data_IF_755078724741
#
_entry.id   IF_755078724741
#
_cell.length_a   1.000
_cell.length_b   1.000
_cell.length_c   1.000
_cell.angle_alpha   90.00
_cell.angle_beta   90.00
_cell.angle_gamma   90.00
#
_symmetry.space_group_name_H-M   'P 1'
#
loop_
_entity.id
_entity.type
_entity.pdbx_description
1 polymer ?
#
# COMPACT_ATOMS: atom_id res chain seq x y z
N UNK A 1 -17.24 31.71 10.80
CA UNK A 1 -16.97 30.53 9.64
C UNK A 1 -16.91 29.63 10.34
N UNK A 2 -18.15 28.62 9.66
CA UNK A 2 -18.63 27.50 10.57
C UNK A 2 -17.95 26.16 9.95
N UNK A 3 -16.91 25.40 11.27
CA UNK A 3 -16.45 24.31 10.61
C UNK A 3 -17.65 23.34 10.52
N UNK A 4 -17.43 22.55 9.30
CA UNK A 4 -18.00 21.64 8.57
C UNK A 4 -17.50 20.07 9.11
N UNK A 5 -17.48 20.34 10.47
CA UNK A 5 -17.68 18.79 10.94
C UNK A 5 -17.78 17.46 9.76
N UNK A 6 -16.77 16.86 9.07
CA UNK A 6 -17.10 15.67 8.50
C UNK A 6 -17.24 14.46 8.95
N UNK A 7 -18.21 14.33 9.13
CA UNK A 7 -18.65 13.16 10.24
C UNK A 7 -18.11 11.53 9.51
N UNK A 8 -17.44 10.67 9.60
CA UNK A 8 -17.06 9.71 9.03
C UNK A 8 -17.82 8.47 10.00
N UNK A 9 -18.74 7.37 9.45
CA UNK A 9 -19.52 6.67 10.45
C UNK A 9 -18.61 4.95 9.49
N UNK A 10 -18.89 4.19 10.21
CA UNK A 10 -18.30 2.96 9.75
C UNK A 10 -19.56 1.83 10.69
N UNK A 11 -19.42 0.51 10.22
CA UNK A 11 -20.57 -0.72 10.70
C UNK A 11 -19.99 -0.99 11.66
N UNK A 12 -20.59 -1.10 12.92
CA UNK A 12 -20.50 -1.47 13.94
C UNK A 12 -19.68 -2.53 14.21
N UNK A 13 -20.45 -3.58 13.49
CA UNK A 13 -20.04 -5.42 13.98
C UNK A 13 -18.74 -5.87 13.45
N UNK A 14 -17.58 -5.47 13.33
CA UNK A 14 -16.44 -6.64 12.94
C UNK A 14 -15.27 -5.99 13.92
N UNK A 15 -14.97 -4.28 14.13
CA UNK A 15 -13.65 -4.33 14.49
C UNK A 15 -13.91 -3.04 16.18
N UNK A 16 -13.70 -3.97 17.22
CA UNK A 16 -13.82 -2.94 18.23
C UNK A 16 -12.95 -2.15 18.54
N UNK A 17 -12.41 -1.33 17.44
CA UNK A 17 -11.46 -0.14 17.59
C UNK A 17 -11.12 0.62 16.13
N UNK A 18 -10.80 2.08 15.88
CA UNK A 18 -10.06 2.74 14.98
C UNK A 18 -8.53 2.39 15.57
N UNK A 19 -8.23 1.18 14.78
CA UNK A 19 -6.97 1.35 14.61
C UNK A 19 -5.86 2.17 13.92
N UNK A 20 -5.83 3.18 14.26
CA UNK A 20 -5.19 4.29 14.18
C UNK A 20 -4.34 4.35 13.97
N UNK A 21 -3.33 4.81 12.51
CA UNK A 21 -1.93 5.01 12.18
C UNK A 21 -1.54 6.25 11.51
N UNK A 22 -0.74 7.53 12.31
CA UNK A 22 -0.26 8.26 11.68
C UNK A 22 1.27 8.25 11.29
N UNK A 23 1.43 8.56 9.60
CA UNK A 23 2.87 8.78 9.71
C UNK A 23 2.70 9.56 7.69
N UNK A 24 3.97 9.83 7.61
CA UNK A 24 3.99 10.84 5.97
C UNK A 24 3.64 9.69 5.09
N UNK A 25 2.92 9.30 4.36
CA UNK A 25 3.07 8.73 3.11
C UNK A 25 2.98 8.99 1.91
N UNK A 26 3.27 10.56 1.80
CA UNK A 26 3.80 10.68 0.59
C UNK A 26 5.00 11.61 0.44
N UNK A 27 5.71 12.03 1.46
CA UNK A 27 7.12 12.75 2.24
C UNK A 27 6.82 14.41 1.72
N UNK A 28 5.31 15.00 2.23
CA UNK A 28 5.44 16.27 2.12
C UNK A 28 5.78 16.73 3.43
N UNK A 29 5.56 16.04 4.29
CA UNK A 29 6.24 16.54 5.47
C UNK A 29 4.56 16.82 6.92
N UNK A 30 3.97 16.25 6.09
CA UNK A 30 2.60 16.30 7.11
C UNK A 30 2.11 14.72 7.81
N UNK A 31 1.18 15.09 8.48
CA UNK A 31 0.34 13.70 9.18
C UNK A 31 -0.73 13.26 8.40
N UNK A 32 -0.05 12.39 7.69
CA UNK A 32 -1.42 11.37 7.08
C UNK A 32 -2.01 10.32 8.22
N UNK A 33 -3.24 9.54 7.70
CA UNK A 33 -3.88 8.94 8.66
C UNK A 33 -4.36 7.74 7.85
N UNK A 34 -4.10 6.71 8.16
CA UNK A 34 -4.77 5.24 7.60
C UNK A 34 -5.80 4.49 9.07
N UNK A 35 -6.80 3.99 8.92
CA UNK A 35 -7.81 3.30 9.47
C UNK A 35 -7.56 1.73 8.95
N UNK A 36 -7.54 0.87 10.50
CA UNK A 36 -8.10 -0.79 9.44
C UNK A 36 -9.85 -0.80 9.49
N UNK A 37 -9.64 -1.14 8.29
CA UNK A 37 -11.27 -1.64 7.63
C UNK A 37 -11.97 -2.97 7.58
N UNK A 38 -9.90 -3.96 7.64
CA UNK A 38 -10.94 -5.01 7.55
C UNK A 38 -9.51 -5.84 7.85
N UNK A 39 -9.51 -7.49 7.67
CA UNK A 39 -8.36 -8.15 7.97
C UNK A 39 -8.74 -9.43 7.09
N UNK A 40 -7.57 -9.97 6.05
CA UNK A 40 -8.12 -10.51 4.89
C UNK A 40 -7.21 -11.77 5.48
N UNK A 41 -6.44 -12.53 4.22
CA UNK A 41 -5.38 -13.76 4.64
C UNK A 41 -5.36 -14.42 6.02
N UNK A 42 -6.32 -14.91 6.66
CA UNK A 42 -6.25 -15.05 8.00
C UNK A 42 -4.92 -14.67 9.16
N UNK A 43 -5.48 -13.27 8.80
CA UNK A 43 -4.88 -11.92 9.53
C UNK A 43 -3.55 -11.57 9.00
N UNK A 44 -2.84 -11.86 8.20
CA UNK A 44 -1.55 -11.70 6.96
C UNK A 44 -1.93 -10.59 6.46
N UNK A 45 -2.73 -9.98 5.60
CA UNK A 45 -3.01 -8.82 5.26
C UNK A 45 -4.51 -7.73 6.08
N UNK A 46 -3.36 -7.33 7.14
CA UNK A 46 -4.24 -6.00 7.59
C UNK A 46 -4.67 -4.90 6.44
N UNK A 47 -6.23 -5.06 5.93
CA UNK A 47 -6.25 -3.94 5.34
C UNK A 47 -6.66 -2.59 6.03
N UNK A 48 -6.12 -1.75 5.26
CA UNK A 48 -6.74 -0.32 6.01
C UNK A 48 -7.00 0.76 4.46
N UNK A 49 -8.04 1.81 4.89
CA UNK A 49 -8.17 2.81 4.26
C UNK A 49 -7.20 4.05 4.74
N UNK A 50 -6.72 4.56 3.57
CA UNK A 50 -5.66 5.67 3.69
C UNK A 50 -6.32 6.92 3.07
N UNK A 51 -5.89 7.60 4.36
CA UNK A 51 -5.90 9.57 3.90
C UNK A 51 -5.05 10.52 3.84
N UNK A 52 -4.85 11.21 2.89
CA UNK A 52 -4.05 11.87 2.74
C UNK A 52 -4.27 13.29 3.22
N UNK A 53 -3.51 13.91 3.37
CA UNK A 53 -3.75 15.32 4.46
C UNK A 53 -3.44 16.25 2.82
N UNK A 54 -4.65 17.16 2.63
CA UNK A 54 -4.46 18.11 1.48
C UNK A 54 -3.97 19.23 2.13
N UNK A 55 -2.93 19.77 2.01
CA UNK A 55 -2.77 21.19 2.72
C UNK A 55 -3.72 22.41 1.85
N UNK A 56 -3.99 22.37 0.75
CA UNK A 56 -4.27 23.61 -0.24
C UNK A 56 -6.34 23.58 0.18
N UNK A 57 -7.14 22.33 0.73
CA UNK A 57 -8.26 22.60 1.10
C UNK A 57 -8.56 22.03 2.62
N UNK A 58 -7.25 21.90 2.94
CA UNK A 58 -7.56 21.77 4.60
C UNK A 58 -7.91 20.60 4.60
N UNK A 59 -8.19 19.15 4.02
CA UNK A 59 -9.04 18.17 4.13
C UNK A 59 -7.97 16.90 3.99
N UNK A 60 -8.46 16.07 4.73
CA UNK A 60 -8.00 14.58 4.58
C UNK A 60 -9.26 14.17 3.36
N UNK A 61 -8.12 13.23 2.35
CA UNK A 61 -8.33 12.92 1.23
C UNK A 61 -8.67 11.50 1.12
N UNK A 62 -9.35 10.74 1.41
CA UNK A 62 -9.49 9.50 0.85
C UNK A 62 -8.98 8.50 -0.38
N UNK A 63 -7.69 7.79 -0.47
CA UNK A 63 -7.36 6.84 -1.46
C UNK A 63 -8.65 5.90 -1.23
N UNK A 64 -9.07 6.10 -2.25
CA UNK A 64 -10.81 5.10 -2.88
C UNK A 64 -10.15 3.57 -3.22
N UNK A 65 -8.53 3.25 -3.70
CA UNK A 65 -8.79 2.08 -3.99
C UNK A 65 -7.92 1.34 -2.98
N UNK A 66 -7.36 1.49 -1.52
CA UNK A 66 -6.58 1.73 -0.72
C UNK A 66 -6.66 0.75 -0.30
N UNK A 67 -7.86 -0.25 0.34
CA UNK A 67 -8.56 -1.34 0.48
C UNK A 67 -7.63 -2.60 -0.49
N UNK A 68 -7.63 -2.19 -1.57
CA UNK A 68 -6.70 -3.53 -2.28
C UNK A 68 -5.17 -3.71 -2.03
N UNK A 69 -4.61 -2.48 -1.27
CA UNK A 69 -3.28 -2.90 -0.79
C UNK A 69 -2.88 -2.94 0.46
N UNK A 70 -3.65 -4.16 1.19
CA UNK A 70 -2.99 -4.46 2.86
C UNK A 70 -1.47 -4.01 3.27
N UNK A 71 -1.30 -3.51 4.28
CA UNK A 71 -0.11 -3.65 4.63
C UNK A 71 0.88 -2.49 4.57
N UNK A 72 0.57 -1.56 3.96
CA UNK A 72 1.33 0.05 3.62
C UNK A 72 2.21 -0.01 4.42
N UNK A 73 3.24 0.91 3.90
CA UNK A 73 4.18 1.44 4.39
C UNK A 73 4.66 2.50 3.79
N UNK A 74 5.78 3.55 3.75
CA UNK A 74 6.28 4.53 3.18
C UNK A 74 7.32 4.06 2.86
N UNK A 75 7.65 4.03 1.73
CA UNK A 75 9.30 3.38 1.62
C UNK A 75 10.15 4.74 1.01
N UNK A 76 10.53 5.27 1.75
CA UNK A 76 12.04 6.03 1.37
C UNK A 76 13.17 5.92 0.28
N UNK A 77 13.15 4.44 0.22
CA UNK A 77 14.26 4.63 -1.08
C UNK A 77 13.89 4.78 -2.33
N UNK A 78 12.50 4.80 -2.58
CA UNK A 78 11.94 4.57 -3.80
C UNK A 78 11.05 5.93 -3.98
N UNK A 79 10.73 6.70 -2.67
CA UNK A 79 9.95 7.50 -2.63
C UNK A 79 8.78 7.35 -3.15
N UNK A 80 7.78 6.55 -2.37
CA UNK A 80 6.63 5.61 -3.01
C UNK A 80 5.86 5.38 -2.00
N UNK A 81 4.50 4.76 -1.28
CA UNK A 81 3.93 3.85 -1.04
C UNK A 81 4.29 2.28 -1.63
N UNK A 82 4.63 1.43 -0.41
CA UNK A 82 4.81 0.22 -1.42
C UNK A 82 3.71 -0.82 -0.03
N UNK A 83 2.64 -1.51 -0.67
CA UNK A 83 2.15 -2.37 0.37
C UNK A 83 2.39 -3.50 -0.01
N UNK A 84 2.33 -4.90 0.95
CA UNK A 84 2.55 -6.15 1.56
C UNK A 84 1.04 -7.32 0.85
N UNK A 85 1.26 -7.74 -0.08
CA UNK A 85 0.29 -8.78 -0.13
C UNK A 85 0.41 -10.15 0.17
N UNK A 86 -0.62 -10.69 0.78
CA UNK A 86 -0.08 -12.40 1.48
C UNK A 86 -0.91 -13.40 0.60
N UNK A 87 -0.87 -13.80 0.01
CA UNK A 87 -1.49 -15.04 -0.29
C UNK A 87 -0.80 -16.79 -0.01
N UNK A 88 -1.34 -17.20 -1.29
CA UNK A 88 -0.47 -18.85 -1.62
C UNK A 88 1.52 -18.22 -1.68
N UNK A 89 1.64 -17.18 -2.06
CA UNK A 89 2.59 -16.80 -1.99
C UNK A 89 2.74 -15.07 -1.33
N UNK A 90 3.59 -13.76 -1.62
CA UNK A 90 3.47 -12.84 -1.62
C UNK A 90 3.99 -11.95 -3.00
N UNK A 91 3.39 -10.65 -3.06
CA UNK A 91 3.28 -9.83 -3.70
C UNK A 91 3.81 -8.34 -3.02
N UNK A 92 4.64 -7.81 -3.30
CA UNK A 92 5.21 -6.22 -2.98
C UNK A 92 4.93 -5.18 -3.93
N UNK A 93 3.85 -4.77 -4.05
CA UNK A 93 3.45 -3.52 -4.61
C UNK A 93 4.36 -1.89 -4.61
N UNK A 94 4.37 -1.39 -5.89
CA UNK A 94 5.22 0.43 -5.73
C UNK A 94 3.86 1.20 -5.80
N UNK A 95 3.69 2.12 -5.43
CA UNK A 95 2.46 2.41 -5.52
C UNK A 95 2.78 4.12 -5.56
N UNK A 96 2.26 4.87 -6.44
CA UNK A 96 1.93 6.29 -6.23
C UNK A 96 0.53 6.71 -6.27
N UNK A 97 0.51 8.14 -5.72
CA UNK A 97 -0.85 9.04 -5.60
C UNK A 97 -0.81 9.46 -6.90
N UNK A 98 -1.92 9.55 -7.08
CA UNK A 98 -2.85 10.20 -8.55
C UNK A 98 -4.00 10.49 -8.20
N UNK A 99 -4.15 11.50 -7.86
CA UNK A 99 -5.72 12.62 -7.08
C UNK A 99 -5.91 12.08 -6.19
N UNK A 100 -7.15 11.17 -5.97
CA UNK A 100 -8.04 10.39 -5.21
C UNK A 100 -7.53 8.98 -5.25
N UNK A 101 -6.65 8.66 -5.70
CA UNK A 101 -6.09 7.08 -6.18
C UNK A 101 -4.90 6.42 -6.15
N UNK A 102 -4.60 5.33 -5.85
CA UNK A 102 -3.02 4.40 -5.65
C UNK A 102 -3.14 3.98 -7.24
N UNK A 103 -1.67 4.44 -7.37
CA UNK A 103 -1.20 3.81 -9.08
C UNK A 103 -0.48 3.06 -8.53
N UNK A 104 0.02 1.54 -9.14
CA UNK A 104 1.04 0.85 -9.73
C UNK A 104 1.81 0.86 -10.75
N UNK A 105 3.29 1.37 -10.07
CA UNK A 105 4.20 1.36 -10.99
C UNK A 105 5.12 0.58 -11.11
N UNK A 106 5.22 -0.37 -10.73
CA UNK A 106 6.18 -1.59 -10.16
C UNK A 106 5.64 -2.71 -8.79
N UNK A 107 6.22 -3.81 -9.36
CA UNK A 107 5.73 -5.59 -8.23
C UNK A 107 6.84 -5.98 -8.58
N UNK A 108 6.79 -6.62 -7.24
CA UNK A 108 7.81 -8.21 -7.12
C UNK A 108 6.96 -9.01 -6.89
N UNK A 109 6.82 -10.01 -7.25
CA UNK A 109 5.54 -11.35 -7.11
C UNK A 109 6.61 -12.88 -6.82
N UNK A 110 6.46 -13.11 -5.52
CA UNK A 110 6.92 -14.33 -4.88
C UNK A 110 6.44 -15.45 -4.43
N UNK A 111 6.10 -16.09 -5.94
CA UNK A 111 5.06 -17.60 -5.49
C UNK A 111 5.49 -18.71 -6.16
N UNK A 112 5.68 -18.62 -7.51
CA UNK A 112 6.94 -19.49 -8.43
C UNK A 112 8.49 -19.74 -8.54
N UNK A 113 8.83 -18.53 -7.88
CA UNK A 113 10.06 -17.94 -8.17
C UNK A 113 10.00 -16.33 -7.94
N UNK A 114 10.96 -15.52 -8.40
CA UNK A 114 10.66 -13.99 -8.46
C UNK A 114 10.29 -13.11 -9.47
N UNK A 115 9.36 -12.77 -9.74
CA UNK A 115 8.77 -12.15 -11.09
C UNK A 115 8.38 -10.36 -10.66
N UNK A 116 9.50 -9.74 -11.42
CA UNK A 116 9.42 -8.47 -11.16
C UNK A 116 8.20 -8.09 -12.88
N UNK A 117 8.11 -6.87 -12.35
CA UNK A 117 6.84 -5.95 -13.40
C UNK A 117 6.90 -4.85 -13.40
N UNK A 118 7.12 -3.83 -14.48
CA UNK A 118 7.41 -2.16 -14.84
C UNK A 118 5.26 -2.08 -15.34
N UNK A 119 4.90 -1.14 -14.64
CA UNK A 119 3.70 -0.42 -14.72
C UNK A 119 3.68 0.64 -15.53
N UNK A 120 3.43 0.51 -16.70
CA UNK A 120 3.40 2.26 -17.40
C UNK A 120 2.02 3.01 -17.25
N UNK A 121 1.96 4.38 -17.94
CA UNK A 121 0.94 5.02 -16.95
C UNK A 121 -0.71 4.50 -17.75
N UNK A 122 -0.56 4.02 -18.79
CA UNK A 122 -2.05 3.20 -19.16
C UNK A 122 -2.39 1.72 -18.69
N UNK A 123 -1.29 1.43 -17.55
CA UNK A 123 -1.64 -0.02 -16.68
C UNK A 123 -1.02 -1.33 -17.90
N UNK A 124 -0.37 -0.80 -18.56
CA UNK A 124 0.08 -2.39 -19.37
C UNK A 124 1.09 -2.18 -18.67
N UNK A 125 1.41 -3.80 -18.63
CA UNK A 125 2.45 -4.63 -17.79
C UNK A 125 3.75 -5.11 -18.86
N UNK A 126 4.60 -5.16 -17.61
CA UNK A 126 5.88 -5.66 -18.14
C UNK A 126 6.88 -6.39 -17.46
N UNK A 127 7.13 -7.73 -17.88
CA UNK A 127 8.03 -8.27 -17.06
C UNK A 127 9.07 -8.20 -17.18
N UNK A 128 10.63 -7.59 -16.32
CA UNK A 128 11.54 -6.59 -16.29
C UNK A 128 12.44 -7.56 -15.72
N UNK A 129 12.48 -8.66 -14.92
CA UNK A 129 13.17 -9.85 -14.73
C UNK A 129 12.00 -10.75 -14.53
N UNK A 130 12.55 -12.32 -14.75
CA UNK A 130 11.86 -13.83 -14.03
C UNK A 130 12.75 -14.97 -13.36
N UNK A 131 12.60 -15.18 -12.19
CA UNK A 131 13.77 -16.35 -11.90
C UNK A 131 12.84 -17.65 -11.27
N UNK A 132 12.67 -18.61 -11.86
CA UNK A 132 11.56 -19.97 -11.39
C UNK A 132 12.25 -21.22 -10.40
N UNK A 133 13.66 -20.75 -10.28
CA UNK A 133 14.44 -21.66 -9.39
C UNK A 133 14.39 -21.90 -8.22
N UNK A 134 13.51 -21.14 -7.32
CA UNK A 134 13.65 -20.53 -6.07
C UNK A 134 11.74 -20.77 -5.84
N UNK A 135 11.11 -21.55 -4.97
CA UNK A 135 9.43 -21.59 -4.56
C UNK A 135 9.16 -20.48 -3.66
N UNK A 136 8.12 -20.57 -3.25
CA UNK A 136 7.19 -19.64 -2.67
C UNK A 136 7.63 -19.37 -1.42
N UNK A 137 7.97 -17.80 -1.62
CA UNK A 137 8.85 -17.06 -0.45
C UNK A 137 7.57 -16.36 0.22
N UNK A 138 7.59 -15.96 1.73
CA UNK A 138 6.59 -14.48 2.66
C UNK A 138 8.46 -13.52 2.14
N UNK A 139 8.31 -13.11 1.40
CA UNK A 139 9.37 -11.83 0.97
C UNK A 139 8.60 -10.97 0.36
N UNK A 140 8.72 -9.27 1.51
CA UNK A 140 8.50 -8.22 1.42
C UNK A 140 10.16 -7.53 0.60
N UNK A 141 10.05 -6.86 -0.55
CA UNK A 141 11.01 -6.00 -1.12
C UNK A 141 10.86 -4.94 -0.94
N UNK A 142 12.18 -4.37 -0.79
CA UNK A 142 12.26 -3.04 -0.63
C UNK A 142 12.21 -2.44 -2.20
N UNK A 143 13.32 -2.66 -2.70
CA UNK A 143 12.94 -2.55 -3.60
C UNK A 143 13.27 -3.30 -5.25
N UNK A 144 12.26 -3.07 -6.15
CA UNK A 144 12.32 -3.70 -7.45
C UNK A 144 13.63 -4.00 -8.45
N UNK A 145 14.19 -2.18 -8.54
CA UNK A 145 15.63 -2.49 -9.48
C UNK A 145 16.20 -1.33 -8.86
N UNK A 146 17.25 -1.96 -8.33
CA UNK A 146 17.90 -3.32 -8.23
C UNK A 146 17.21 -4.26 -7.35
N UNK A 147 16.70 -5.23 -7.30
CA UNK A 147 15.74 -6.14 -6.54
C UNK A 147 16.73 -6.37 -4.71
N UNK A 148 15.84 -5.86 -4.05
CA UNK A 148 16.38 -5.49 -2.41
C UNK A 148 15.39 -6.16 -1.81
N UNK A 149 15.67 -6.90 -0.45
CA UNK A 149 14.56 -7.11 0.33
C UNK A 149 14.46 -6.61 1.54
N UNK A 150 13.71 -6.13 2.66
CA UNK A 150 13.70 -5.68 3.82
C UNK A 150 14.27 -6.96 4.95
N UNK A 151 14.99 -6.47 5.60
CA UNK A 151 15.79 -7.72 5.91
C UNK A 151 15.27 -8.52 7.97
N UNK A 152 14.40 -7.37 7.85
CA UNK A 152 13.10 -8.28 8.88
C UNK A 152 12.07 -7.31 8.49
N UNK A 153 10.56 -8.61 8.49
CA UNK A 153 9.04 -8.08 8.66
C UNK A 153 8.33 -9.20 9.21
#
# INVERSE_FOLDING_TARGET
METKIKTIQFSKDGITGCDTKLSDFNNDGLSDMTIVSSVAARGANEVRRLFIYDKSTDKLIEMKNSENYPNMLYNKDLNCIDAFLVYGGSSTVFLRISGDSLKEFASVEAMDGVTVKEINKNGKEKIIFQDTTNKAAYIRFKTYKPLKEYDEY
#
